data_IF_678684169139
#
_entry.id   IF_678684169139
#
_cell.length_a   1.000
_cell.length_b   1.000
_cell.length_c   1.000
_cell.angle_alpha   90.00
_cell.angle_beta   90.00
_cell.angle_gamma   90.00
#
_symmetry.space_group_name_H-M   'P 1'
#
loop_
_entity.id
_entity.type
_entity.pdbx_description
1 polymer ?
#
# COMPACT_ATOMS: atom_id res chain seq x y z
N UNK A 1 1.83 14.33 41.10
CA UNK A 1 0.30 13.89 41.15
C UNK A 1 0.18 12.38 40.71
N UNK A 2 -0.58 11.89 40.47
CA UNK A 2 -1.34 10.95 40.06
C UNK A 2 -0.90 10.45 38.59
N UNK A 3 -1.21 9.68 37.88
CA UNK A 3 -1.27 9.69 36.76
C UNK A 3 -2.89 10.50 36.04
N UNK A 4 -3.76 10.36 37.00
CA UNK A 4 -5.20 11.02 36.55
C UNK A 4 -4.94 11.92 37.25
N UNK A 5 -4.27 12.50 38.18
CA UNK A 5 -4.28 13.62 38.77
C UNK A 5 -3.68 14.44 37.90
N UNK A 6 -2.62 14.49 37.05
CA UNK A 6 -1.85 14.70 36.23
C UNK A 6 -2.79 15.21 34.82
N UNK A 7 -3.30 13.94 34.14
CA UNK A 7 -4.13 14.28 33.09
C UNK A 7 -5.17 15.49 33.54
N UNK A 8 -5.63 15.32 34.61
CA UNK A 8 -6.74 16.42 34.67
C UNK A 8 -6.56 17.43 35.12
N UNK A 9 -5.39 17.81 35.80
CA UNK A 9 -4.74 18.90 35.73
C UNK A 9 -4.21 19.81 34.19
N UNK A 10 -3.48 18.35 33.48
CA UNK A 10 -3.49 19.06 31.97
C UNK A 10 -4.63 19.57 31.07
N UNK A 11 -5.39 18.73 31.13
CA UNK A 11 -7.04 19.22 30.37
C UNK A 11 -7.09 20.44 30.99
N UNK A 12 -7.46 21.02 32.29
CA UNK A 12 -8.19 21.95 32.88
C UNK A 12 -6.82 23.60 32.30
N UNK A 13 -5.41 22.89 32.63
CA UNK A 13 -4.81 24.42 32.33
C UNK A 13 -4.29 24.36 31.21
N UNK A 14 -4.10 23.39 30.05
CA UNK A 14 -3.70 23.15 28.80
C UNK A 14 -4.49 22.36 27.73
N UNK A 15 -4.07 21.27 26.75
CA UNK A 15 -4.60 20.80 26.07
C UNK A 15 -5.14 19.18 26.69
N UNK A 16 -3.86 18.57 27.03
CA UNK A 16 -4.04 17.34 27.66
C UNK A 16 -2.46 17.36 28.33
N UNK A 17 -2.58 15.87 28.85
CA UNK A 17 -1.46 15.19 29.35
C UNK A 17 -0.17 14.97 27.70
N UNK A 18 1.06 15.15 28.02
CA UNK A 18 2.16 15.01 26.85
C UNK A 18 1.97 14.04 25.87
N UNK A 19 1.92 13.95 24.54
CA UNK A 19 2.14 12.59 23.46
C UNK A 19 3.86 12.50 23.22
N UNK A 20 4.41 11.27 23.40
CA UNK A 20 5.13 11.22 22.94
C UNK A 20 5.70 10.38 21.48
N UNK A 21 4.66 10.84 20.70
CA UNK A 21 4.70 10.22 19.53
C UNK A 21 5.66 9.96 18.50
N UNK A 22 6.93 11.11 18.50
CA UNK A 22 7.70 11.06 17.51
C UNK A 22 9.07 11.50 18.32
N UNK A 23 10.21 11.25 17.55
CA UNK A 23 10.99 11.68 17.86
C UNK A 23 12.01 13.13 17.88
N UNK A 24 10.78 13.61 17.10
CA UNK A 24 11.05 15.30 17.88
C UNK A 24 10.97 15.88 18.93
N UNK A 25 9.76 15.14 19.29
CA UNK A 25 9.19 15.48 20.52
C UNK A 25 10.17 15.01 21.93
N UNK A 26 10.50 13.23 21.61
CA UNK A 26 11.42 12.81 22.43
C UNK A 26 12.92 13.99 22.59
N UNK A 27 13.63 14.64 21.56
CA UNK A 27 14.63 15.12 21.33
C UNK A 27 14.54 16.60 22.17
N UNK A 28 13.58 17.26 22.16
CA UNK A 28 12.80 18.27 22.21
C UNK A 28 12.80 18.25 24.28
N UNK A 29 11.72 17.03 24.54
CA UNK A 29 11.70 16.64 25.86
C UNK A 29 12.96 16.39 26.32
N UNK A 30 14.36 15.93 25.78
CA UNK A 30 15.47 15.40 26.29
C UNK A 30 16.27 16.96 26.61
N UNK A 31 16.14 17.61 25.63
CA UNK A 31 16.64 19.19 25.60
C UNK A 31 16.49 20.08 26.70
N UNK A 32 15.21 20.10 27.29
CA UNK A 32 14.26 20.67 27.61
C UNK A 32 13.90 20.21 29.47
N UNK A 33 13.74 19.24 29.84
CA UNK A 33 13.57 18.91 30.70
C UNK A 33 15.23 18.59 31.56
N UNK A 34 14.54 18.89 33.05
CA UNK A 34 16.21 18.78 34.24
C UNK A 34 16.18 17.31 34.25
N UNK A 35 17.38 17.03 34.46
CA UNK A 35 18.03 15.59 34.87
C UNK A 35 18.10 15.91 35.99
N UNK A 36 17.49 14.67 36.05
CA UNK A 36 16.84 13.96 37.81
C UNK A 36 17.76 12.66 37.69
N UNK A 37 18.48 12.04 39.13
CA UNK A 37 19.24 11.45 39.20
C UNK A 37 18.60 9.93 39.63
N UNK A 38 17.15 10.39 40.06
CA UNK A 38 16.60 9.42 40.30
C UNK A 38 14.92 10.25 40.68
N UNK A 39 13.46 8.82 40.36
CA UNK A 39 11.92 9.31 40.66
C UNK A 39 12.40 10.12 42.09
N UNK A 40 11.24 11.14 41.60
CA UNK A 40 10.23 11.43 40.78
C UNK A 40 10.60 11.81 39.59
N UNK A 41 10.08 11.26 38.20
CA UNK A 41 10.50 11.71 36.99
C UNK A 41 9.06 12.13 36.62
N UNK A 42 8.86 12.01 35.30
CA UNK A 42 7.76 12.95 34.57
C UNK A 42 6.54 12.09 33.94
N UNK A 43 5.15 12.00 34.13
CA UNK A 43 3.94 11.35 33.53
C UNK A 43 3.97 11.68 31.84
N UNK A 44 3.98 11.17 31.59
CA UNK A 44 3.83 11.03 30.04
C UNK A 44 2.18 10.22 29.68
N UNK A 45 1.75 10.65 28.37
CA UNK A 45 0.31 10.77 28.41
C UNK A 45 -0.04 9.18 27.51
N UNK A 46 0.62 8.25 27.77
CA UNK A 46 0.46 7.09 27.45
C UNK A 46 0.35 6.43 29.17
N UNK A 47 -0.97 5.08 28.60
CA UNK A 47 -1.76 4.22 29.45
C UNK A 47 -2.04 3.04 28.98
N UNK A 48 -2.14 1.80 29.32
CA UNK A 48 -2.70 0.31 29.03
C UNK A 48 -4.14 0.51 29.35
N UNK A 49 -4.40 0.17 27.82
CA UNK A 49 -5.99 -0.01 28.26
C UNK A 49 -6.24 -1.19 27.23
N UNK A 50 -7.12 -2.21 27.62
CA UNK A 50 -7.01 -3.62 27.33
C UNK A 50 -5.62 -4.50 26.72
N UNK A 51 -4.72 -4.06 27.70
CA UNK A 51 -3.46 -5.03 27.39
C UNK A 51 -2.78 -3.82 25.84
N UNK A 52 -3.28 -2.48 25.49
CA UNK A 52 -2.31 -2.38 24.45
C UNK A 52 -2.43 -0.28 24.90
N UNK A 53 -0.84 -0.08 24.61
CA UNK A 53 -0.54 0.93 25.08
C UNK A 53 -1.24 2.00 24.19
N UNK A 54 -1.76 3.05 24.75
CA UNK A 54 -2.64 3.97 24.08
C UNK A 54 -1.85 5.41 24.64
N UNK A 55 -2.15 6.74 23.57
CA UNK A 55 -1.91 7.65 23.93
C UNK A 55 -3.36 8.26 24.61
N UNK A 56 -3.34 9.22 25.62
CA UNK A 56 -4.90 9.09 26.14
C UNK A 56 -5.50 10.58 26.19
N UNK A 57 -4.62 11.17 25.10
CA UNK A 57 -5.45 12.34 24.54
C UNK A 57 -6.17 12.20 22.94
N UNK A 58 -5.90 11.11 22.27
CA UNK A 58 -6.23 11.00 21.35
C UNK A 58 -6.50 9.87 20.53
N UNK A 59 -6.65 8.58 21.82
CA UNK A 59 -6.83 7.52 21.81
C UNK A 59 -6.66 6.47 20.71
N UNK A 60 -5.30 7.06 20.52
CA UNK A 60 -4.54 6.03 19.56
C UNK A 60 -3.76 5.02 19.91
N UNK A 61 -3.36 3.70 19.40
CA UNK A 61 -2.65 2.61 19.91
C UNK A 61 -0.88 3.37 19.54
N UNK A 62 0.01 3.37 20.48
CA UNK A 62 1.60 3.56 19.86
C UNK A 62 2.17 2.69 19.27
N UNK A 63 2.38 3.10 18.12
CA UNK A 63 3.34 2.64 17.27
C UNK A 63 4.68 2.40 17.34
N UNK A 64 4.85 3.84 18.11
CA UNK A 64 6.47 4.03 18.40
C UNK A 64 7.15 3.23 19.26
N UNK A 65 8.27 2.68 19.61
CA UNK A 65 9.27 2.84 20.41
C UNK A 65 9.96 3.28 21.11
N UNK A 66 10.28 3.61 22.36
CA UNK A 66 11.24 4.17 23.17
C UNK A 66 11.70 4.09 24.59
N UNK A 67 11.22 2.63 24.94
CA UNK A 67 11.36 1.88 25.78
C UNK A 67 12.68 1.75 26.41
N UNK A 68 13.16 2.37 27.76
CA UNK A 68 14.81 1.88 28.53
C UNK A 68 14.64 0.20 28.07
N UNK A 69 16.30 -0.06 28.41
CA UNK A 69 16.57 -1.53 28.39
C UNK A 69 15.60 -2.13 29.38
N UNK A 70 15.02 -3.13 29.63
CA UNK A 70 14.06 -4.18 30.18
C UNK A 70 12.89 -3.35 30.53
N UNK A 71 12.31 -2.30 30.01
CA UNK A 71 10.70 -2.24 30.06
C UNK A 71 10.05 -2.62 28.56
N UNK A 72 9.04 -2.20 28.40
CA UNK A 72 8.17 -2.21 30.04
C UNK A 72 8.36 -3.77 30.34
N UNK A 73 8.40 -3.80 32.04
CA UNK A 73 8.27 -4.68 32.78
C UNK A 73 7.67 -5.18 33.64
N UNK A 74 6.03 -4.32 33.74
CA UNK A 74 4.80 -5.06 34.44
C UNK A 74 5.20 -5.56 35.84
N UNK A 75 6.15 -4.69 36.22
CA UNK A 75 6.40 -5.32 38.22
C UNK A 75 5.53 -5.21 39.06
N UNK A 76 4.95 -6.50 39.62
CA UNK A 76 4.02 -6.34 40.34
C UNK A 76 2.36 -6.63 39.47
N UNK A 77 2.69 -6.89 38.23
CA UNK A 77 1.32 -6.92 37.75
C UNK A 77 0.58 -5.55 37.71
N UNK A 78 1.27 -4.23 37.71
CA UNK A 78 0.28 -3.26 38.15
C UNK A 78 0.89 -1.84 37.53
N UNK A 79 1.53 -2.12 36.50
CA UNK A 79 2.21 -0.84 36.04
C UNK A 79 1.75 -0.42 34.39
N UNK A 80 0.49 0.11 34.80
CA UNK A 80 -0.08 0.56 33.64
C UNK A 80 0.20 2.05 32.98
N UNK A 81 0.74 2.79 33.81
CA UNK A 81 0.79 4.58 33.33
C UNK A 81 2.69 4.42 33.19
N UNK A 82 2.55 5.17 32.38
CA UNK A 82 4.26 5.26 31.68
C UNK A 82 5.02 6.97 32.12
N UNK A 83 6.31 6.93 32.82
CA UNK A 83 7.15 8.03 33.02
C UNK A 83 8.46 8.12 31.94
N UNK A 84 8.73 9.22 32.05
CA UNK A 84 10.05 9.67 31.19
C UNK A 84 11.20 9.60 31.74
N UNK A 85 11.98 8.78 31.29
CA UNK A 85 13.69 9.12 32.45
C UNK A 85 14.15 10.26 31.58
N UNK A 86 14.94 11.13 32.56
CA UNK A 86 15.58 12.07 32.56
C UNK A 86 17.47 12.03 33.11
N UNK A 87 17.28 10.51 33.56
CA UNK A 87 18.74 10.44 33.84
C UNK A 87 19.83 10.60 33.20
N UNK A 88 21.11 10.28 33.23
CA UNK A 88 22.05 9.97 32.51
C UNK A 88 22.01 8.78 31.79
N UNK A 89 21.46 7.92 32.10
CA UNK A 89 21.86 6.81 31.10
C UNK A 89 20.71 6.36 30.03
N UNK A 90 19.55 6.83 30.91
CA UNK A 90 18.28 6.47 30.09
C UNK A 90 17.32 7.73 29.80
N UNK A 91 18.18 8.68 29.42
CA UNK A 91 17.43 10.08 29.19
C UNK A 91 16.03 10.05 27.74
N UNK A 92 15.24 10.16 27.64
CA UNK A 92 14.27 10.52 27.05
C UNK A 92 13.44 8.94 27.04
N UNK A 93 13.79 7.97 27.69
CA UNK A 93 13.60 6.83 27.65
C UNK A 93 12.15 6.74 28.54
N UNK A 94 11.22 5.46 28.00
CA UNK A 94 10.03 5.22 28.89
C UNK A 94 10.30 4.14 29.71
N UNK A 95 9.23 4.38 31.32
CA UNK A 95 9.03 2.86 32.06
C UNK A 95 7.82 3.37 32.41
N UNK A 96 7.34 1.65 32.41
CA UNK A 96 6.11 1.62 33.02
C UNK A 96 6.10 1.81 34.33
N UNK A 97 4.82 2.01 35.04
CA UNK A 97 4.96 2.60 36.54
C UNK A 97 3.58 2.09 36.88
N UNK A 98 3.38 1.97 38.38
CA UNK A 98 2.02 2.46 39.19
C UNK A 98 1.60 4.11 38.76
N UNK A 99 0.38 3.41 38.50
CA UNK A 99 -0.51 5.20 38.31
C UNK A 99 -0.44 5.83 39.12
N UNK A 100 -0.51 4.85 40.57
CA UNK A 100 -0.71 5.90 41.97
C UNK A 100 0.60 6.38 42.54
N UNK A 101 1.79 5.79 41.86
CA UNK A 101 2.80 6.87 42.17
C UNK A 101 2.95 8.17 41.80
N UNK A 102 3.53 8.71 42.85
CA UNK A 102 3.55 10.06 42.51
C UNK A 102 4.87 11.10 41.55
N UNK A 103 4.62 11.68 40.38
CA UNK A 103 5.54 12.30 39.71
C UNK A 103 4.93 13.24 39.35
N UNK A 104 6.32 14.33 38.35
CA UNK A 104 6.07 15.77 37.86
C UNK A 104 4.78 15.48 36.50
N UNK A 105 3.86 16.67 36.80
CA UNK A 105 3.36 16.53 35.46
C UNK A 105 4.04 16.94 34.39
N UNK A 106 3.50 16.80 33.30
CA UNK A 106 4.23 17.05 31.73
C UNK A 106 2.77 17.40 30.90
N UNK A 107 2.54 18.43 30.21
CA UNK A 107 1.50 18.68 29.75
C UNK A 107 1.69 19.13 27.97
N UNK A 108 1.08 18.71 27.38
CA UNK A 108 0.68 19.89 26.00
C UNK A 108 -0.04 21.06 25.82
N UNK A 109 0.26 21.90 24.95
CA UNK A 109 -0.69 22.76 24.56
C UNK A 109 -0.77 22.80 23.32
N UNK A 110 -1.75 23.15 22.78
CA UNK A 110 -2.70 23.23 21.61
C UNK A 110 -2.11 24.13 20.64
N UNK A 111 -1.65 24.25 19.67
CA UNK A 111 -1.20 25.62 18.98
C UNK A 111 -2.23 25.56 17.86
N UNK A 112 -3.30 24.99 17.24
CA UNK A 112 -3.78 24.68 16.26
C UNK A 112 -5.38 25.71 16.43
N UNK A 113 -5.93 27.00 17.35
CA UNK A 113 -6.79 27.45 17.45
C UNK A 113 -7.38 28.26 15.82
N UNK A 114 -6.66 28.86 15.13
CA UNK A 114 -7.34 29.54 14.09
C UNK A 114 -6.05 29.87 12.83
N UNK A 115 -5.17 29.46 12.53
CA UNK A 115 -4.32 29.37 11.49
C UNK A 115 -4.58 28.64 10.05
N UNK A 116 -5.73 27.69 9.97
CA UNK A 116 -5.47 27.02 8.38
C UNK A 116 -6.57 26.65 8.44
N UNK A 117 -7.39 26.90 6.85
CA UNK A 117 -8.22 27.16 5.89
C UNK A 117 -9.28 26.10 6.51
N UNK A 118 -10.71 26.79 6.22
CA UNK A 118 -11.33 25.48 6.20
C UNK A 118 -11.48 23.95 5.27
N UNK A 119 -9.99 24.34 4.28
CA UNK A 119 -9.39 23.48 3.26
C UNK A 119 -8.67 22.50 4.25
N UNK A 120 -8.16 22.94 5.20
CA UNK A 120 -6.96 22.50 5.52
C UNK A 120 -7.01 21.39 7.06
N UNK A 121 -6.06 20.33 7.07
CA UNK A 121 -5.83 20.41 8.19
C UNK A 121 -4.95 20.75 9.26
N UNK A 122 -5.17 21.20 10.38
CA UNK A 122 -3.75 21.49 11.20
C UNK A 122 -3.09 20.41 11.64
N UNK A 123 -1.84 20.31 12.03
CA UNK A 123 -0.73 19.50 12.01
C UNK A 123 0.05 19.86 12.99
N UNK A 124 -0.18 19.66 14.12
CA UNK A 124 0.88 19.87 15.75
C UNK A 124 2.07 19.53 15.57
N UNK A 125 3.51 20.42 15.62
CA UNK A 125 4.72 20.20 15.43
C UNK A 125 5.43 20.31 17.14
N UNK A 126 6.70 20.32 17.21
CA UNK A 126 7.25 20.89 18.37
C UNK A 126 7.44 22.33 18.20
N UNK A 127 6.75 22.99 19.08
CA UNK A 127 6.76 24.58 18.50
C UNK A 127 6.74 25.33 17.61
N UNK A 128 5.92 24.43 16.35
CA UNK A 128 5.24 25.05 15.24
C UNK A 128 3.97 23.91 14.97
N UNK A 129 3.35 24.62 13.86
CA UNK A 129 2.42 24.55 13.22
C UNK A 129 2.52 24.24 11.99
N UNK A 130 1.66 23.03 11.10
CA UNK A 130 1.63 23.21 9.71
C UNK A 130 0.21 23.25 9.57
N UNK A 131 -0.31 23.53 8.40
CA UNK A 131 -1.43 23.45 7.69
C UNK A 131 -1.41 22.55 6.16
N UNK A 132 -1.84 21.39 6.52
CA UNK A 132 -1.92 20.42 5.19
C UNK A 132 -3.56 20.71 4.22
N UNK A 133 -3.40 20.28 3.23
CA UNK A 133 -4.64 19.99 2.37
C UNK A 133 -5.49 19.09 2.66
N UNK A 134 -6.59 19.07 3.31
CA UNK A 134 -7.54 18.00 3.11
C UNK A 134 -7.53 17.35 1.66
N UNK A 135 -7.74 15.72 1.95
CA UNK A 135 -7.80 15.07 1.02
C UNK A 135 -8.83 15.64 -0.24
N UNK A 136 -8.40 15.53 -1.48
CA UNK A 136 -8.65 16.35 -2.62
C UNK A 136 -8.27 17.60 -3.39
N UNK A 137 -7.30 18.35 -2.04
CA UNK A 137 -7.18 19.67 -2.70
C UNK A 137 -5.52 19.87 -2.35
N UNK A 138 -5.00 20.46 -3.11
CA UNK A 138 -3.71 20.76 -3.48
C UNK A 138 -3.92 22.69 -3.88
N UNK A 139 -2.22 23.31 -3.57
CA UNK A 139 -1.66 24.41 -4.01
C UNK A 139 -1.61 24.96 -2.84
N UNK A 140 -0.24 25.76 -2.16
CA UNK A 140 -0.05 26.54 -1.00
C UNK A 140 -1.03 27.20 0.07
N UNK A 141 -2.49 27.19 -0.54
CA UNK A 141 -3.60 27.75 -0.06
C UNK A 141 -4.75 26.45 0.10
N UNK A 142 -4.37 25.52 -0.78
CA UNK A 142 -5.40 24.12 -0.50
C UNK A 142 -6.89 24.80 -1.60
N UNK A 143 -6.39 26.01 -2.44
CA UNK A 143 -7.30 26.51 -3.07
C UNK A 143 -7.60 25.62 -4.70
N UNK A 144 -6.78 24.64 -4.94
CA UNK A 144 -7.06 23.65 -5.86
C UNK A 144 -7.65 22.61 -6.01
N UNK A 145 -8.91 22.03 -6.59
CA UNK A 145 -9.19 20.59 -6.43
C UNK A 145 -8.10 19.78 -7.21
N UNK A 146 -8.05 19.08 -6.80
CA UNK A 146 -6.96 17.67 -7.01
C UNK A 146 -8.23 16.82 -8.51
N UNK A 147 -7.55 17.30 -9.43
CA UNK A 147 -8.37 16.13 -10.91
C UNK A 147 -7.28 15.95 -11.13
N UNK A 148 -7.57 14.54 -11.63
CA UNK A 148 -6.78 13.50 -12.70
C UNK A 148 -6.48 13.86 -14.13
N UNK A 149 -5.50 13.62 -14.65
CA UNK A 149 -5.16 13.77 -16.10
C UNK A 149 -6.54 13.05 -16.95
N UNK A 150 -6.57 14.02 -17.91
CA UNK A 150 -7.96 14.07 -18.97
C UNK A 150 -7.39 12.96 -19.39
N UNK A 151 -8.58 11.70 -19.47
CA UNK A 151 -8.51 10.49 -20.34
C UNK A 151 -9.09 10.79 -21.59
N UNK A 152 -8.71 10.18 -22.43
CA UNK A 152 -9.76 10.45 -24.18
C UNK A 152 -9.71 8.95 -24.19
N UNK A 153 -10.96 8.53 -25.14
CA UNK A 153 -11.50 7.31 -25.78
C UNK A 153 -10.67 6.28 -26.05
N UNK A 154 -10.98 5.40 -26.16
CA UNK A 154 -9.27 4.28 -26.98
C UNK A 154 -9.82 4.21 -28.31
N UNK A 155 -8.96 3.80 -29.47
CA UNK A 155 -9.45 3.96 -30.57
C UNK A 155 -10.44 2.61 -30.51
N UNK A 156 -11.44 3.16 -31.76
CA UNK A 156 -12.75 2.28 -31.83
C UNK A 156 -13.72 2.04 -30.75
N UNK A 157 -13.48 2.51 -29.37
CA UNK A 157 -14.14 2.49 -28.40
C UNK A 157 -15.07 3.48 -28.00
N UNK A 158 -15.83 3.85 -26.64
CA UNK A 158 -15.97 4.86 -26.68
C UNK A 158 -15.80 4.64 -24.71
N UNK A 159 -15.70 5.74 -24.04
CA UNK A 159 -15.98 5.77 -22.23
C UNK A 159 -17.05 6.16 -21.72
N UNK A 160 -17.65 6.19 -21.17
CA UNK A 160 -18.55 6.48 -20.04
C UNK A 160 -18.33 6.95 -18.92
N UNK A 161 -18.48 8.32 -18.32
CA UNK A 161 -17.54 8.41 -16.98
C UNK A 161 -18.88 9.34 -15.95
N UNK A 162 -18.85 8.55 -14.50
CA UNK A 162 -19.68 9.23 -14.01
C UNK A 162 -19.25 9.90 -12.83
N UNK A 163 -19.07 11.29 -12.83
CA UNK A 163 -18.78 11.81 -11.38
C UNK A 163 -19.67 11.31 -9.89
N UNK A 164 -19.04 10.34 -9.01
CA UNK A 164 -19.91 10.73 -8.19
C UNK A 164 -19.79 11.99 -6.81
N UNK A 165 -20.76 13.07 -7.78
CA UNK A 165 -20.59 13.93 -6.62
C UNK A 165 -21.43 13.77 -5.60
N UNK A 166 -20.53 13.53 -4.63
CA UNK A 166 -21.11 13.78 -2.96
C UNK A 166 -21.44 15.08 -2.71
N UNK A 167 -22.60 14.87 -2.24
CA UNK A 167 -23.39 16.58 -2.42
C UNK A 167 -22.89 16.61 -0.49
N UNK A 168 -21.40 16.82 -0.61
CA UNK A 168 -20.79 17.14 0.91
C UNK A 168 -21.81 18.54 1.16
N UNK A 169 -22.39 18.93 2.35
CA UNK A 169 -22.69 20.19 2.49
C UNK A 169 -21.59 20.66 3.51
N UNK A 170 -20.36 21.38 2.93
CA UNK A 170 -19.60 21.76 3.59
C UNK A 170 -19.71 23.57 3.53
N UNK A 171 -20.50 23.65 4.36
CA UNK A 171 -20.34 25.14 4.77
C UNK A 171 -19.23 26.04 3.75
N UNK A 172 -19.51 27.04 3.22
CA UNK A 172 -18.57 27.23 2.60
C UNK A 172 -18.82 27.15 1.28
N UNK A 173 -20.24 27.89 0.35
CA UNK A 173 -20.77 27.98 -0.66
C UNK A 173 -20.35 27.92 -1.84
N UNK A 174 -19.12 27.08 -2.17
CA UNK A 174 -18.60 26.53 -3.63
C UNK A 174 -19.43 25.70 -3.99
N UNK A 175 -20.23 25.70 -5.11
CA UNK A 175 -20.82 24.56 -6.18
C UNK A 175 -19.55 24.31 -6.86
N UNK A 176 -19.39 22.79 -6.06
CA UNK A 176 -18.65 22.31 -6.92
C UNK A 176 -19.17 21.49 -8.63
N UNK A 177 -19.01 22.28 -9.63
CA UNK A 177 -19.81 21.68 -10.67
C UNK A 177 -19.12 20.61 -11.92
N UNK A 178 -19.70 19.53 -11.16
CA UNK A 178 -19.59 18.38 -11.58
C UNK A 178 -19.94 17.31 -12.93
N UNK A 179 -21.15 18.00 -13.23
CA UNK A 179 -22.01 17.90 -14.29
C UNK A 179 -20.97 17.36 -15.70
N UNK A 180 -20.01 17.68 -16.00
CA UNK A 180 -19.06 17.52 -17.20
C UNK A 180 -17.62 16.90 -17.07
N UNK A 181 -17.02 16.91 -15.72
CA UNK A 181 -15.71 16.18 -15.65
C UNK A 181 -15.09 14.87 -15.60
N UNK A 182 -14.41 14.47 -16.70
CA UNK A 182 -14.31 13.14 -17.20
C UNK A 182 -12.95 12.55 -15.82
N UNK A 183 -12.64 13.79 -14.86
CA UNK A 183 -11.32 14.03 -14.06
C UNK A 183 -11.15 14.19 -13.00
N UNK A 184 -12.74 14.72 -12.18
CA UNK A 184 -13.04 15.07 -11.29
C UNK A 184 -12.68 13.56 -9.98
N UNK A 185 -12.17 14.25 -8.94
CA UNK A 185 -12.02 13.27 -7.71
C UNK A 185 -12.87 12.00 -6.96
N UNK A 186 -13.00 10.68 -7.47
CA UNK A 186 -13.59 9.71 -7.25
C UNK A 186 -14.68 9.79 -8.13
N UNK A 187 -14.37 10.37 -9.57
CA UNK A 187 -14.98 9.97 -10.96
C UNK A 187 -14.61 8.05 -10.85
N UNK A 188 -15.50 8.22 -11.50
CA UNK A 188 -15.20 6.28 -12.09
C UNK A 188 -15.94 6.70 -13.96
N UNK A 189 -14.85 5.54 -14.74
CA UNK A 189 -15.09 5.67 -15.66
C UNK A 189 -14.88 4.26 -16.49
N UNK A 190 -16.56 4.20 -16.96
CA UNK A 190 -16.50 2.23 -17.54
C UNK A 190 -16.16 2.85 -19.16
N UNK A 191 -14.94 2.23 -20.02
CA UNK A 191 -15.23 1.63 -21.11
C UNK A 191 -16.09 0.94 -21.66
N UNK A 192 -15.76 0.48 -23.07
CA UNK A 192 -17.10 -0.29 -23.86
C UNK A 192 -16.54 -0.07 -25.54
N UNK A 193 -16.08 -1.03 -25.69
CA UNK A 193 -15.86 -1.93 -27.13
C UNK A 193 -17.14 -2.08 -28.07
N UNK A 194 -17.10 -2.07 -29.24
CA UNK A 194 -17.77 -2.05 -30.27
C UNK A 194 -18.12 -3.21 -30.39
N UNK A 195 -19.35 -4.57 -30.85
CA UNK A 195 -19.64 -5.72 -31.30
C UNK A 195 -18.21 -6.19 -31.58
N UNK A 196 -17.73 -7.04 -31.54
CA UNK A 196 -16.66 -8.15 -32.03
C UNK A 196 -15.59 -7.48 -31.74
N UNK A 197 -15.04 -6.78 -30.62
CA UNK A 197 -14.31 -6.36 -30.25
C UNK A 197 -13.64 -6.35 -28.53
N UNK A 198 -13.12 -6.74 -28.08
CA UNK A 198 -12.54 -7.69 -26.90
C UNK A 198 -11.30 -6.37 -26.29
N UNK A 199 -11.87 -5.80 -24.85
CA UNK A 199 -11.10 -4.92 -23.86
C UNK A 199 -9.96 -5.73 -23.47
N UNK A 200 -8.90 -5.23 -23.92
CA UNK A 200 -7.67 -5.58 -23.36
C UNK A 200 -7.01 -4.27 -22.26
N UNK A 201 -7.72 -4.50 -21.23
CA UNK A 201 -6.86 -3.62 -19.58
C UNK A 201 -8.64 -3.69 -18.72
N UNK A 202 -8.22 -2.76 -17.98
CA UNK A 202 -9.91 -2.84 -16.73
C UNK A 202 -11.05 -2.32 -17.39
N UNK A 203 -11.76 -2.15 -17.23
CA UNK A 203 -13.22 -2.34 -17.61
C UNK A 203 -13.94 -1.12 -16.73
N UNK A 204 -12.96 -0.91 -15.69
CA UNK A 204 -13.47 0.74 -14.98
C UNK A 204 -12.52 1.13 -14.32
N UNK A 205 -12.19 2.57 -14.20
CA UNK A 205 -11.73 3.38 -13.48
C UNK A 205 -11.47 4.69 -12.49
N UNK A 206 -10.96 4.75 -11.36
CA UNK A 206 -11.64 5.67 -10.34
C UNK A 206 -10.54 6.31 -10.26
N UNK A 207 -10.41 7.54 -10.17
CA UNK A 207 -9.87 9.29 -9.61
C UNK A 207 -9.72 8.74 -8.58
N UNK A 208 -8.28 8.68 -7.98
CA UNK A 208 -7.70 8.97 -6.74
C UNK A 208 -7.75 10.35 -6.03
N UNK A 209 -7.91 10.34 -4.53
CA UNK A 209 -7.43 11.47 -4.14
C UNK A 209 -5.94 12.40 -4.45
N UNK A 210 -5.50 11.74 -4.67
CA UNK A 210 -3.75 11.76 -4.98
C UNK A 210 -3.72 12.45 -6.83
N UNK A 211 -4.82 12.21 -7.05
CA UNK A 211 -4.67 12.65 -8.76
C UNK A 211 -4.51 11.69 -9.58
N UNK A 212 -4.09 10.81 -9.27
CA UNK A 212 -4.06 9.46 -10.07
C UNK A 212 -4.93 8.52 -10.29
N UNK A 213 -5.06 7.43 -11.58
CA UNK A 213 -5.67 6.65 -12.10
C UNK A 213 -5.66 5.57 -11.17
N UNK A 214 -6.88 4.79 -10.72
CA UNK A 214 -6.46 3.35 -9.99
C UNK A 214 -5.85 2.37 -10.49
N UNK A 215 -6.03 2.29 -12.27
CA UNK A 215 -5.12 1.54 -12.61
C UNK A 215 -4.68 2.52 -14.41
N UNK A 216 -3.19 1.67 -14.41
CA UNK A 216 -2.84 3.04 -15.40
C UNK A 216 -2.13 1.80 -16.76
N UNK A 217 -2.91 0.92 -16.95
CA UNK A 217 -2.59 0.07 -18.95
C UNK A 217 -3.46 0.86 -19.77
N UNK A 218 -2.38 0.56 -20.06
CA UNK A 218 -3.52 0.89 -22.28
C UNK A 218 -4.65 0.45 -22.66
N UNK A 219 -5.54 1.22 -22.83
CA UNK A 219 -6.93 1.23 -22.66
C UNK A 219 -6.87 0.86 -24.39
N UNK A 220 -7.28 -0.75 -24.92
CA UNK A 220 -7.41 -0.95 -26.55
C UNK A 220 -8.52 -1.73 -26.62
N UNK A 221 -9.31 -1.44 -28.25
CA UNK A 221 -10.02 -2.35 -28.26
C UNK A 221 -9.64 -3.13 -29.43
N UNK A 222 -9.62 -4.32 -29.45
CA UNK A 222 -9.08 -5.14 -30.21
C UNK A 222 -9.91 -6.23 -30.96
N UNK A 223 -10.06 -6.49 -32.15
CA UNK A 223 -10.60 -7.45 -33.13
C UNK A 223 -10.70 -8.91 -32.75
N UNK A 224 -11.76 -9.63 -32.01
CA UNK A 224 -11.25 -11.26 -31.99
C UNK A 224 -11.64 -12.00 -32.83
N UNK A 225 -11.74 -11.20 -34.37
CA UNK A 225 -11.44 -11.55 -35.53
C UNK A 225 -9.61 -11.72 -35.92
N UNK A 226 -9.30 -10.86 -35.67
CA UNK A 226 -8.04 -10.61 -35.95
C UNK A 226 -7.34 -11.36 -35.22
N UNK A 227 -7.43 -12.21 -33.91
CA UNK A 227 -7.51 -13.02 -32.79
C UNK A 227 -7.16 -14.38 -33.42
N UNK A 228 -8.56 -14.55 -33.80
CA UNK A 228 -8.85 -16.18 -34.11
C UNK A 228 -8.31 -16.16 -35.85
N UNK A 229 -7.99 -15.06 -36.81
CA UNK A 229 -7.56 -15.79 -38.06
C UNK A 229 -6.02 -15.48 -37.54
N UNK A 230 -4.83 -15.18 -37.06
CA UNK A 230 -3.87 -15.32 -36.27
C UNK A 230 -3.27 -16.53 -35.47
N UNK A 231 -4.85 -17.38 -34.54
CA UNK A 231 -4.35 -18.43 -34.55
C UNK A 231 -4.55 -19.63 -35.68
N UNK A 232 -5.55 -19.55 -36.59
CA UNK A 232 -5.90 -20.12 -37.61
C UNK A 232 -4.89 -20.41 -38.45
N UNK A 233 -4.09 -19.18 -38.47
CA UNK A 233 -3.19 -19.14 -39.62
C UNK A 233 -1.38 -19.85 -38.82
N UNK A 234 -1.22 -19.50 -37.19
CA UNK A 234 -0.51 -20.35 -36.70
C UNK A 234 -0.86 -22.06 -37.03
N UNK A 235 -1.92 -22.49 -37.07
CA UNK A 235 -2.23 -23.78 -36.78
C UNK A 235 -1.85 -23.99 -38.66
N UNK A 236 -1.98 -23.60 -39.49
CA UNK A 236 -1.65 -24.06 -40.89
C UNK A 236 -0.34 -23.84 -41.33
N UNK A 237 0.31 -22.73 -40.18
CA UNK A 237 1.90 -23.16 -40.90
C UNK A 237 2.77 -23.89 -39.58
N UNK A 238 2.11 -24.15 -38.56
CA UNK A 238 2.90 -26.08 -38.05
C UNK A 238 2.36 -27.10 -38.09
N UNK A 239 1.43 -27.26 -39.17
CA UNK A 239 1.09 -28.05 -39.90
C UNK A 239 1.57 -28.57 -41.24
N UNK A 240 1.59 -27.51 -41.91
CA UNK A 240 2.72 -27.02 -43.30
C UNK A 240 4.38 -27.58 -42.73
N UNK A 241 4.70 -26.66 -41.90
CA UNK A 241 5.97 -27.14 -41.50
C UNK A 241 6.40 -28.28 -41.09
N UNK A 242 5.31 -29.01 -40.24
CA UNK A 242 5.24 -30.59 -39.67
C UNK A 242 5.10 -31.10 -41.19
N UNK A 243 4.54 -31.34 -42.14
CA UNK A 243 4.16 -31.86 -43.44
C UNK A 243 5.96 -31.60 -44.18
N UNK A 244 6.59 -30.90 -44.30
CA UNK A 244 7.44 -30.45 -44.99
C UNK A 244 8.78 -31.03 -44.04
N UNK A 245 8.74 -31.53 -42.86
CA UNK A 245 9.83 -32.25 -42.23
C UNK A 245 9.57 -33.82 -42.05
N UNK A 246 7.94 -34.05 -42.01
CA UNK A 246 7.58 -35.27 -42.21
C UNK A 246 8.36 -35.78 -43.86
N UNK A 247 7.91 -35.17 -44.89
CA UNK A 247 8.39 -35.12 -46.45
C UNK A 247 10.17 -35.03 -46.50
N UNK A 248 10.62 -34.43 -45.68
CA UNK A 248 12.25 -34.23 -45.77
C UNK A 248 13.02 -35.89 -45.12
N UNK A 249 12.00 -35.85 -43.79
CA UNK A 249 12.45 -37.55 -43.74
C UNK A 249 12.38 -38.63 -44.44
N UNK A 250 11.51 -38.27 -45.11
CA UNK A 250 11.04 -39.55 -46.00
C UNK A 250 12.01 -39.49 -47.11
N UNK A 251 12.54 -38.51 -47.31
CA UNK A 251 13.05 -38.35 -48.83
C UNK A 251 14.64 -38.68 -48.38
N UNK A 252 14.85 -38.29 -46.84
CA UNK A 252 16.00 -39.01 -46.00
C UNK A 252 16.31 -40.55 -46.05
N UNK A 253 15.21 -41.25 -45.80
CA UNK A 253 14.82 -42.50 -45.58
C UNK A 253 15.10 -43.41 -46.64
N UNK A 254 14.18 -42.83 -48.10
CA UNK A 254 14.38 -43.34 -49.02
C UNK A 254 15.85 -43.58 -49.80
N UNK A 255 16.33 -42.55 -49.35
CA UNK A 255 18.02 -42.28 -49.71
C UNK A 255 18.44 -43.14 -49.06
N UNK A 256 18.73 -43.55 -48.29
CA UNK A 256 19.37 -44.40 -46.95
C UNK A 256 18.79 -45.80 -47.46
N UNK A 257 17.64 -46.12 -48.03
CA UNK A 257 17.09 -47.36 -48.38
C UNK A 257 18.33 -47.72 -50.08
N UNK A 258 18.14 -46.83 -50.58
CA UNK A 258 18.94 -46.79 -51.62
C UNK A 258 20.53 -47.27 -51.47
N UNK A 259 21.14 -46.80 -50.61
CA UNK A 259 22.46 -46.71 -50.61
C UNK A 259 22.57 -48.69 -49.43
N UNK A 260 22.19 -49.41 -48.97
CA UNK A 260 21.96 -50.63 -48.84
C UNK A 260 22.35 -51.61 -49.55
N UNK A 261 23.45 -52.17 -49.47
CA UNK A 261 24.02 -53.27 -50.43
C UNK A 261 23.74 -54.74 -49.95
N UNK A 262 22.56 -55.25 -50.77
CA UNK A 262 22.12 -56.41 -50.55
C UNK A 262 23.57 -57.73 -50.61
N UNK A 263 23.71 -58.02 -49.59
CA UNK A 263 24.45 -59.02 -49.31
C UNK A 263 23.96 -60.26 -49.31
N UNK A 264 23.71 -61.35 -50.30
CA UNK A 264 22.48 -62.59 -50.12
C UNK A 264 23.59 -63.30 -49.60
N UNK A 265 22.94 -63.99 -48.07
CA UNK A 265 22.95 -65.51 -47.53
C UNK A 265 22.75 -66.41 -47.79
N UNK A 266 22.99 -67.95 -48.31
CA UNK A 266 22.82 -68.83 -47.22
C UNK A 266 24.50 -69.41 -47.12
N UNK A 267 24.60 -70.47 -45.91
CA UNK A 267 23.73 -71.01 -45.01
C UNK A 267 24.88 -71.58 -43.98
N UNK A 268 24.15 -72.50 -42.62
CA UNK A 268 24.64 -73.19 -42.32
C UNK A 268 24.97 -72.90 -40.52
N UNK A 269 24.47 -73.84 -39.51
CA UNK A 269 24.47 -74.29 -38.19
C UNK A 269 24.20 -73.31 -36.88
N UNK A 270 23.54 -73.86 -36.37
CA UNK A 270 22.69 -73.85 -34.83
C UNK A 270 23.81 -73.62 -33.70
N UNK A 271 23.50 -72.66 -32.59
CA UNK A 271 23.62 -73.07 -31.01
C UNK A 271 23.54 -71.85 -30.29
N UNK A 272 22.40 -72.10 -29.32
CA UNK A 272 22.25 -71.42 -28.03
C UNK A 272 22.25 -69.70 -27.92
N UNK A 273 20.90 -68.87 -27.62
CA UNK A 273 20.89 -68.39 -26.58
C UNK A 273 21.80 -66.93 -25.93
N UNK A 274 21.14 -65.97 -25.48
CA UNK A 274 20.38 -65.55 -25.49
C UNK A 274 20.63 -63.30 -25.30
N UNK A 275 20.01 -62.63 -25.86
CA UNK A 275 19.44 -61.70 -24.56
C UNK A 275 18.68 -60.44 -25.15
N UNK A 276 17.52 -59.89 -25.02
CA UNK A 276 17.01 -58.91 -24.77
C UNK A 276 16.54 -57.17 -25.84
N UNK A 277 15.55 -56.99 -26.20
CA UNK A 277 14.79 -56.24 -26.71
C UNK A 277 14.67 -54.48 -26.44
N UNK A 278 14.41 -53.52 -26.88
CA UNK A 278 12.58 -53.35 -27.25
C UNK A 278 11.85 -52.37 -27.32
N UNK A 279 11.21 -52.91 -28.13
CA UNK A 279 9.86 -51.31 -28.57
C UNK A 279 10.14 -49.72 -29.27
N UNK A 280 9.47 -49.48 -29.64
CA UNK A 280 8.70 -48.61 -29.58
C UNK A 280 7.68 -48.50 -30.68
N UNK A 281 6.17 -47.84 -30.64
CA UNK A 281 5.33 -47.78 -31.35
C UNK A 281 5.23 -46.47 -31.78
N UNK A 282 4.09 -46.17 -32.22
CA UNK A 282 3.61 -45.06 -32.97
C UNK A 282 4.10 -43.98 -34.15
#
# INVERSE_FOLDING_TARGET
>A
MTWNETRGWCQREYTDIVMVHNENVTRFLEKNLPEKSSSPYFWIGMKKINDIWTWAANGQSVDNENWAPTEPNNNNADENCVELYTNTNNKGKWNDDSCEHKKHPLCQKSQCPNNCTDRQYCVEQVNNVTCVCKTGFSGPECETVVSCEPLSAPPHGWMQCSAECFPILLFGGGLLNCTEGHDSIRSACRVQCPPGHLLLGFVEFTCRADGTWESSFPLMCASYVHFLIALLASVVISVFCGCLFCCSSCRRSKKAVRTRPETVNPAFEAEHTPLEGPLCSA
#
